data_IF_312553543113
#
_entry.id   IF_312553543113
#
_cell.length_a   1.000
_cell.length_b   1.000
_cell.length_c   1.000
_cell.angle_alpha   90.00
_cell.angle_beta   90.00
_cell.angle_gamma   90.00
#
_symmetry.space_group_name_H-M   'P 1'
#
loop_
_entity.id
_entity.type
_entity.pdbx_description
1 polymer ?
#
# COMPACT_ATOMS: atom_id res chain seq x y z
N UNK A 1 11.75 -2.05 -7.75
CA UNK A 1 10.45 -1.49 -7.22
C UNK A 1 9.64 -2.96 -7.48
N UNK A 2 9.19 -3.49 -5.97
CA UNK A 2 8.63 -4.97 -5.97
C UNK A 2 7.01 -4.22 -6.41
N UNK A 3 6.46 -5.35 -7.37
CA UNK A 3 5.06 -5.13 -8.12
C UNK A 3 4.10 -6.58 -6.96
N UNK A 4 2.53 -6.03 -7.34
CA UNK A 4 1.86 -7.73 -6.51
C UNK A 4 2.50 -8.78 -7.42
N UNK A 5 2.78 -8.91 -8.67
CA UNK A 5 2.88 -10.10 -9.35
C UNK A 5 4.38 -10.99 -9.11
N UNK A 6 5.31 -9.89 -8.47
CA UNK A 6 6.42 -10.32 -7.61
C UNK A 6 6.16 -11.20 -6.67
N UNK A 7 4.71 -11.37 -6.15
CA UNK A 7 4.58 -11.80 -4.57
C UNK A 7 3.86 -12.72 -5.15
N UNK A 8 3.19 -13.48 -6.17
CA UNK A 8 2.16 -14.96 -6.06
C UNK A 8 3.49 -15.95 -6.24
N UNK A 9 4.63 -15.93 -6.46
CA UNK A 9 5.50 -17.32 -6.20
C UNK A 9 5.86 -17.26 -4.59
N UNK A 10 5.93 -16.03 -3.69
CA UNK A 10 5.80 -16.26 -2.70
C UNK A 10 4.58 -16.50 -1.77
N UNK A 11 3.30 -16.36 -2.11
CA UNK A 11 2.22 -16.89 -1.39
C UNK A 11 1.85 -18.28 -1.65
N UNK A 12 2.70 -18.53 -2.88
CA UNK A 12 2.99 -20.62 -2.90
C UNK A 12 3.77 -20.98 -2.46
N UNK A 13 4.63 -20.88 -1.99
CA UNK A 13 5.34 -21.22 -0.94
C UNK A 13 5.13 -22.32 0.03
N UNK A 14 5.83 -22.93 0.34
CA UNK A 14 5.68 -24.02 1.23
C UNK A 14 5.96 -23.46 2.75
N UNK A 15 7.31 -22.51 2.41
CA UNK A 15 7.61 -21.95 3.85
C UNK A 15 6.70 -20.59 4.30
N UNK A 16 6.60 -20.99 5.42
CA UNK A 16 5.33 -20.08 6.08
C UNK A 16 5.96 -18.41 6.00
N UNK A 17 6.79 -18.47 5.95
CA UNK A 17 8.02 -16.89 6.37
C UNK A 17 7.55 -16.45 4.83
N UNK A 18 7.51 -16.82 3.85
CA UNK A 18 7.67 -16.45 2.58
C UNK A 18 6.57 -16.20 2.15
N UNK A 19 5.67 -16.61 2.73
CA UNK A 19 3.93 -16.32 2.66
C UNK A 19 3.40 -15.18 3.64
N UNK A 20 3.91 -15.17 4.67
CA UNK A 20 3.98 -14.33 5.67
C UNK A 20 4.81 -12.93 4.82
N UNK A 21 6.34 -13.10 4.05
CA UNK A 21 6.85 -11.58 3.46
C UNK A 21 5.95 -11.21 2.51
N UNK A 22 5.06 -11.98 1.61
CA UNK A 22 4.02 -12.09 0.32
C UNK A 22 3.07 -11.22 0.58
N UNK A 23 2.55 -11.59 2.46
CA UNK A 23 0.56 -10.85 2.32
C UNK A 23 1.89 -8.84 2.76
N UNK A 24 3.06 -9.14 3.64
CA UNK A 24 3.28 -7.81 4.15
C UNK A 24 3.74 -6.67 3.17
N UNK A 25 4.49 -7.48 1.34
CA UNK A 25 4.42 -6.55 0.69
C UNK A 25 3.32 -6.43 0.15
N UNK A 26 2.35 -7.39 -0.67
CA UNK A 26 1.48 -7.24 -0.93
C UNK A 26 0.48 -5.65 -0.36
N UNK A 27 0.04 -5.90 0.34
CA UNK A 27 -0.53 -4.96 1.64
C UNK A 27 0.21 -3.73 1.44
N UNK A 28 1.50 -3.92 1.75
CA UNK A 28 2.28 -2.13 1.42
C UNK A 28 1.89 -1.60 0.38
N UNK A 29 2.04 -2.35 -1.30
CA UNK A 29 1.86 -1.92 -2.16
C UNK A 29 0.37 -1.52 -2.67
N UNK A 30 -0.74 -2.11 -1.98
CA UNK A 30 -1.89 -1.84 -1.75
C UNK A 30 -2.09 -0.06 -1.11
N UNK A 31 -1.48 -0.37 -0.07
CA UNK A 31 -1.45 0.73 1.37
C UNK A 31 -0.55 2.00 0.64
N UNK A 32 0.42 2.00 0.15
CA UNK A 32 1.03 3.02 -0.66
C UNK A 32 0.24 3.77 -1.73
N UNK A 33 -0.50 2.81 -2.67
CA UNK A 33 -1.24 3.30 -3.77
C UNK A 33 -2.55 3.76 -3.76
N UNK A 34 -3.35 3.26 -2.51
CA UNK A 34 -4.40 4.07 -1.53
C UNK A 34 -3.99 5.14 -1.06
N UNK A 35 -2.98 5.24 -0.30
CA UNK A 35 -2.53 6.57 0.24
C UNK A 35 -2.42 7.79 -0.55
N UNK A 36 -1.59 7.17 -1.70
CA UNK A 36 -1.43 8.28 -2.26
C UNK A 36 -2.71 8.72 -3.61
N UNK A 37 -3.58 8.07 -3.81
CA UNK A 37 -5.02 8.28 -4.30
C UNK A 37 -5.84 9.17 -2.91
N UNK A 38 -5.90 8.72 -2.02
CA UNK A 38 -6.47 9.59 -0.84
C UNK A 38 -5.91 10.70 -0.64
N UNK A 39 -4.54 10.88 -0.68
CA UNK A 39 -3.87 12.77 -1.09
C UNK A 39 -4.47 13.09 -1.56
N UNK A 40 -4.50 12.66 -3.13
CA UNK A 40 -5.03 13.64 -3.76
C UNK A 40 -6.29 14.19 -3.83
N UNK A 41 -7.52 13.16 -3.21
CA UNK A 41 -8.98 13.40 -2.57
C UNK A 41 -8.85 14.85 -1.58
N UNK A 42 -7.80 14.17 -0.54
CA UNK A 42 -7.88 15.24 0.55
C UNK A 42 -7.51 16.42 -0.05
N UNK A 43 -6.24 16.46 -0.93
CA UNK A 43 -6.15 17.32 -1.35
C UNK A 43 -7.07 18.76 -2.22
N UNK A 44 -7.65 18.13 -3.17
CA UNK A 44 -8.82 18.84 -4.11
C UNK A 44 -10.52 19.08 -3.06
N UNK A 45 -10.03 18.08 -2.04
CA UNK A 45 -10.90 18.95 -1.14
C UNK A 45 -10.95 19.99 -0.31
N UNK A 46 -9.60 20.06 0.67
CA UNK A 46 -9.03 21.32 1.30
C UNK A 46 -9.06 21.95 0.37
N UNK A 47 -8.80 22.38 -0.58
CA UNK A 47 -8.69 23.39 -2.10
C UNK A 47 -9.73 24.35 -2.41
N UNK A 48 -11.00 23.48 -2.41
CA UNK A 48 -11.93 23.55 -2.95
C UNK A 48 -12.92 24.09 -1.32
N UNK A 49 -12.61 23.79 -0.15
CA UNK A 49 -12.90 24.53 0.94
C UNK A 49 -12.48 25.48 1.27
N UNK A 50 -11.11 25.89 1.21
CA UNK A 50 -10.54 27.36 1.56
C UNK A 50 -10.58 27.95 0.41
N UNK A 51 -10.74 27.75 -1.32
CA UNK A 51 -11.39 29.08 -2.18
C UNK A 51 -12.89 29.71 -1.56
N UNK A 52 -13.42 28.84 -0.85
CA UNK A 52 -14.68 29.52 -0.46
C UNK A 52 -13.82 31.33 0.99
N UNK A 53 -12.96 31.03 1.06
CA UNK A 53 -12.69 32.20 2.19
C UNK A 53 -11.14 32.41 1.82
N UNK A 54 -10.46 31.77 1.07
CA UNK A 54 -8.81 32.40 0.86
C UNK A 54 -8.81 32.20 -0.67
N UNK A 55 -7.88 33.32 -1.41
CA UNK A 55 -7.33 33.12 -2.67
C UNK A 55 -6.21 31.66 -3.02
N UNK A 56 -6.91 30.59 -2.85
CA UNK A 56 -6.18 29.29 -3.64
C UNK A 56 -6.58 28.78 -4.63
N UNK A 57 -5.81 28.46 -5.24
CA UNK A 57 -5.79 27.51 -6.53
C UNK A 57 -6.52 26.05 -6.14
N UNK A 58 -7.94 25.88 -6.69
CA UNK A 58 -8.46 24.38 -6.71
C UNK A 58 -7.83 23.72 -7.82
N UNK A 59 -7.77 22.43 -7.03
CA UNK A 59 -6.81 21.07 -7.89
C UNK A 59 -8.56 20.44 -7.72
N UNK A 60 -8.18 19.60 -8.78
CA UNK A 60 -9.05 18.58 -9.19
C UNK A 60 -8.77 17.40 -8.64
N UNK A 61 -9.39 16.60 -7.84
CA UNK A 61 -9.35 14.94 -7.60
C UNK A 61 -9.67 14.26 -8.05
N UNK A 62 -8.85 12.62 -8.08
CA UNK A 62 -9.11 12.20 -9.35
C UNK A 62 -10.89 11.51 -8.74
N UNK A 63 -11.39 10.59 -10.02
CA UNK A 63 -12.68 10.14 -10.00
C UNK A 63 -12.24 8.89 -9.22
N UNK A 64 -13.78 8.64 -8.19
CA UNK A 64 -14.18 7.36 -7.67
C UNK A 64 -15.65 7.36 -7.33
N UNK A 65 -16.13 5.88 -7.18
CA UNK A 65 -17.47 5.96 -6.75
C UNK A 65 -17.57 5.99 -5.35
N UNK A 66 -17.10 5.42 -4.22
CA UNK A 66 -16.69 5.04 -3.10
C UNK A 66 -16.80 6.45 -2.23
N UNK A 67 -17.27 6.39 -1.36
CA UNK A 67 -17.18 7.73 -0.10
C UNK A 67 -15.71 7.71 0.18
N UNK A 68 -15.33 9.01 0.27
CA UNK A 68 -13.61 9.76 0.79
C UNK A 68 -13.41 9.14 2.19
N UNK A 69 -14.62 9.18 3.09
CA UNK A 69 -14.12 8.54 4.31
C UNK A 69 -14.09 7.05 4.37
N UNK A 70 -14.52 6.20 3.60
CA UNK A 70 -14.40 4.71 3.75
C UNK A 70 -13.37 4.59 2.93
N UNK A 71 -12.81 4.83 1.85
CA UNK A 71 -11.46 4.60 1.59
C UNK A 71 -9.90 5.54 2.51
N UNK A 72 -10.43 6.38 3.07
CA UNK A 72 -9.79 6.68 4.74
C UNK A 72 -9.10 5.91 5.33
N UNK A 73 -10.25 5.36 5.79
CA UNK A 73 -10.22 4.80 6.96
C UNK A 73 -9.70 2.68 6.38
N UNK A 74 -9.87 2.50 4.90
CA UNK A 74 -9.38 1.14 4.55
C UNK A 74 -7.72 1.20 4.67
N UNK A 75 -7.30 2.72 4.29
CA UNK A 75 -5.77 3.16 4.01
C UNK A 75 -5.66 3.11 6.19
N UNK A 76 -5.89 3.75 7.06
CA UNK A 76 -6.00 3.88 8.21
C UNK A 76 -5.68 2.09 8.67
N UNK A 77 -6.70 1.31 8.62
CA UNK A 77 -6.96 -0.07 9.08
C UNK A 77 -5.57 -1.00 8.45
N UNK A 78 -5.16 -0.77 6.95
CA UNK A 78 -3.95 -1.08 6.45
C UNK A 78 -2.90 -0.53 6.93
N UNK A 79 -2.67 0.32 7.35
CA UNK A 79 -1.63 0.94 8.20
C UNK A 79 -1.27 0.30 9.68
N UNK A 80 -2.56 0.20 10.55
CA UNK A 80 -2.37 -0.60 11.15
C UNK A 80 -1.87 -1.94 11.50
N UNK A 81 -2.22 -2.70 10.27
CA UNK A 81 -2.15 -4.38 9.91
C UNK A 81 -0.53 -4.50 9.43
N UNK A 82 0.27 -3.09 8.54
CA UNK A 82 1.55 -3.52 8.50
C UNK A 82 1.99 -3.11 9.62
N UNK A 83 1.64 -2.41 10.68
CA UNK A 83 2.51 -2.40 11.89
C UNK A 83 2.27 -3.83 12.67
N UNK A 84 1.17 -4.55 12.84
CA UNK A 84 1.30 -5.87 13.41
C UNK A 84 2.40 -6.16 12.57
N UNK A 85 2.47 -6.29 11.18
CA UNK A 85 3.19 -7.48 10.63
C UNK A 85 4.85 -6.97 10.80
N UNK A 86 4.99 -6.04 11.05
CA UNK A 86 6.83 -5.48 11.50
C UNK A 86 6.86 -5.80 12.93
N UNK A 87 6.00 -5.57 13.72
CA UNK A 87 6.52 -6.40 14.66
C UNK A 87 6.33 -7.73 15.04
N UNK A 88 5.56 -8.43 14.54
CA UNK A 88 5.90 -9.84 13.93
C UNK A 88 6.51 -10.33 13.08
N UNK A 89 7.07 -9.52 12.22
CA UNK A 89 8.25 -9.82 11.52
C UNK A 89 9.46 -9.88 12.91
N UNK A 90 9.84 -8.81 13.53
CA UNK A 90 10.27 -8.68 14.53
C UNK A 90 10.55 -10.08 15.19
N UNK A 91 9.40 -10.66 15.84
CA UNK A 91 9.61 -11.51 17.39
C UNK A 91 9.51 -12.66 16.68
N UNK A 92 9.69 -12.84 15.15
CA UNK A 92 9.43 -14.26 14.60
C UNK A 92 11.09 -14.27 13.51
N UNK A 93 11.88 -12.95 13.75
CA UNK A 93 13.01 -13.23 13.18
C UNK A 93 12.99 -13.31 11.54
N UNK A 94 11.98 -12.82 10.75
CA UNK A 94 11.57 -12.75 9.36
C UNK A 94 12.23 -11.42 9.08
N UNK A 95 13.23 -11.40 7.78
CA UNK A 95 13.62 -10.01 7.44
C UNK A 95 12.70 -9.82 6.44
N UNK A 96 12.06 -8.70 6.63
CA UNK A 96 11.04 -7.88 5.64
C UNK A 96 11.93 -6.72 4.10
N UNK A 97 13.16 -7.43 4.42
CA UNK A 97 13.73 -6.25 3.30
C UNK A 97 13.24 -6.75 1.77
N UNK A 98 13.11 -5.13 0.88
CA UNK A 98 12.68 -5.67 -0.44
C UNK A 98 13.65 -7.06 -0.94
N UNK A 99 12.83 -7.60 -1.57
CA UNK A 99 13.84 -9.19 -1.98
C UNK A 99 14.54 -8.40 -3.44
N UNK A 100 16.08 -8.69 -2.95
CA UNK A 100 16.66 -8.56 -4.34
C UNK A 100 16.16 -9.21 -5.43
N UNK A 101 15.81 -8.79 -6.76
CA UNK A 101 15.63 -9.16 -7.66
C UNK A 101 16.82 -9.58 -8.56
N UNK A 102 17.32 -10.70 -7.79
CA UNK A 102 18.67 -11.02 -8.46
C UNK A 102 18.51 -12.15 -9.34
N UNK A 103 18.29 -11.68 -10.53
CA UNK A 103 18.19 -12.45 -12.16
C UNK A 103 16.33 -12.06 -12.33
N UNK A 104 16.21 -12.23 -13.38
CA UNK A 104 14.79 -11.83 -14.10
C UNK A 104 13.89 -12.97 -14.11
N UNK A 105 12.99 -12.97 -15.02
CA UNK A 105 12.02 -13.76 -14.68
C UNK A 105 12.70 -15.27 -14.59
N UNK A 106 12.15 -15.88 -13.19
CA UNK A 106 12.10 -17.06 -12.74
C UNK A 106 11.98 -17.92 -14.37
N UNK A 107 12.77 -19.03 -14.67
CA UNK A 107 12.47 -19.77 -15.48
C UNK A 107 12.15 -20.64 -15.41
N UNK A 108 10.89 -21.07 -14.86
CA UNK A 108 9.55 -22.30 -14.98
C UNK A 108 10.16 -23.43 -15.34
N UNK A 109 10.69 -24.29 -15.37
CA UNK A 109 11.07 -25.73 -15.22
C UNK A 109 9.49 -26.17 -15.41
#
# INVERSE_FOLDING_TARGET
MMNLMNTVDMMKSQDYKERFKAEYWQTKIRYEKLKDFNTKIEAAWKTAEASRYEEVKKIDGPKHDCPGDVLSQQQSIMREYLHILEVRAAIEGIDLKEPCLEGGPLKLN
#
